data_IF_528648225271
#
_entry.id   IF_528648225271
#
_cell.length_a   1.000
_cell.length_b   1.000
_cell.length_c   1.000
_cell.angle_alpha   90.00
_cell.angle_beta   90.00
_cell.angle_gamma   90.00
#
_symmetry.space_group_name_H-M   'P 1'
#
loop_
_entity.id
_entity.type
_entity.pdbx_description
1 polymer ?
#
# COMPACT_ATOMS: atom_id res chain seq x y z
N UNK A 1 -16.81 -12.14 -25.67
CA UNK A 1 -16.56 -12.41 -24.32
C UNK A 1 -15.16 -11.41 -23.64
N UNK A 2 -15.40 -10.51 -22.69
CA UNK A 2 -14.25 -10.13 -22.03
C UNK A 2 -13.49 -11.33 -21.42
N UNK A 3 -11.88 -11.44 -21.41
CA UNK A 3 -10.94 -12.63 -20.76
C UNK A 3 -10.84 -11.80 -19.71
N UNK A 4 -10.55 -13.04 -18.60
CA UNK A 4 -10.24 -12.67 -17.56
C UNK A 4 -8.92 -13.61 -16.90
N UNK A 5 -7.75 -13.41 -16.29
CA UNK A 5 -7.08 -14.39 -15.85
C UNK A 5 -6.98 -14.38 -14.61
N UNK A 6 -7.56 -15.30 -13.59
CA UNK A 6 -7.67 -15.44 -11.81
C UNK A 6 -6.20 -16.05 -11.38
N UNK A 7 -5.10 -15.55 -11.41
CA UNK A 7 -4.33 -15.72 -10.96
C UNK A 7 -4.77 -15.81 -9.13
N UNK A 8 -4.34 -17.08 -8.76
CA UNK A 8 -4.26 -17.35 -7.08
C UNK A 8 -3.30 -18.43 -6.67
N UNK A 9 -3.27 -17.93 -5.21
CA UNK A 9 -2.55 -18.72 -4.69
C UNK A 9 -3.07 -19.88 -3.82
N UNK A 10 -3.19 -20.95 -3.78
CA UNK A 10 -4.05 -22.20 -3.38
C UNK A 10 -3.49 -22.23 -1.67
N UNK A 11 -2.09 -21.71 -1.29
CA UNK A 11 -1.76 -22.15 -0.16
C UNK A 11 -2.46 -20.81 0.80
N UNK A 12 -2.44 -19.87 0.09
CA UNK A 12 -2.47 -18.26 1.22
C UNK A 12 -3.72 -18.50 2.04
N UNK A 13 -3.06 -18.00 3.38
CA UNK A 13 -3.76 -17.79 4.80
C UNK A 13 -4.43 -19.17 5.62
N UNK A 14 -5.77 -19.46 5.46
CA UNK A 14 -6.15 -20.99 5.59
C UNK A 14 -6.23 -21.86 4.53
N UNK A 15 -6.32 -21.14 3.38
CA UNK A 15 -6.10 -22.12 2.17
C UNK A 15 -7.90 -22.19 1.41
N UNK A 16 -8.25 -21.07 2.24
CA UNK A 16 -10.10 -21.22 1.63
C UNK A 16 -10.51 -20.77 0.37
N UNK A 17 -10.24 -20.64 -0.70
CA UNK A 17 -9.66 -20.63 -1.94
C UNK A 17 -10.57 -21.54 -2.68
N UNK A 18 -9.95 -22.47 -2.30
CA UNK A 18 -10.35 -24.10 -2.69
C UNK A 18 -12.28 -24.34 -2.28
N UNK A 19 -12.35 -23.86 -1.07
CA UNK A 19 -13.92 -24.10 -1.12
C UNK A 19 -14.35 -23.18 -1.94
N UNK A 20 -14.12 -21.79 -1.86
CA UNK A 20 -14.97 -21.08 -3.02
C UNK A 20 -14.50 -20.66 -4.22
N UNK A 21 -13.81 -21.74 -5.30
CA UNK A 21 -13.41 -20.89 -6.56
C UNK A 21 -14.48 -21.50 -7.40
N UNK A 22 -15.14 -22.70 -7.32
CA UNK A 22 -16.70 -22.28 -7.97
C UNK A 22 -17.02 -21.40 -8.38
N UNK A 23 -17.84 -20.66 -6.96
CA UNK A 23 -18.66 -19.58 -6.78
C UNK A 23 -18.04 -18.25 -7.46
N UNK A 24 -16.82 -17.94 -7.26
CA UNK A 24 -15.78 -16.82 -7.38
C UNK A 24 -16.18 -17.42 -9.32
N UNK A 25 -15.75 -18.18 -9.62
CA UNK A 25 -15.54 -18.41 -11.09
C UNK A 25 -16.89 -17.91 -11.57
N UNK A 26 -18.17 -18.55 -11.03
CA UNK A 26 -19.59 -18.67 -11.47
C UNK A 26 -19.82 -17.36 -11.52
N UNK A 27 -19.45 -16.01 -10.82
CA UNK A 27 -19.63 -15.03 -10.34
C UNK A 27 -18.89 -14.11 -11.75
N UNK A 28 -17.87 -14.31 -11.84
CA UNK A 28 -17.21 -14.09 -12.92
C UNK A 28 -17.61 -14.21 -14.51
N UNK A 29 -18.37 -15.52 -14.58
CA UNK A 29 -18.67 -15.64 -15.79
C UNK A 29 -19.96 -15.40 -15.73
N UNK A 30 -21.17 -15.11 -14.68
CA UNK A 30 -22.55 -14.51 -15.06
C UNK A 30 -21.81 -12.42 -15.26
N UNK A 31 -21.06 -12.20 -14.75
CA UNK A 31 -20.60 -11.06 -14.94
C UNK A 31 -19.67 -10.84 -16.52
N UNK A 32 -19.94 -11.82 -17.50
CA UNK A 32 -20.07 -11.64 -18.49
C UNK A 32 -18.17 -11.81 -19.28
N UNK A 33 -17.49 -12.54 -18.47
CA UNK A 33 -15.68 -12.67 -18.34
C UNK A 33 -15.96 -14.17 -18.86
N UNK A 34 -14.83 -14.54 -19.82
CA UNK A 34 -14.35 -15.97 -20.10
C UNK A 34 -12.94 -15.80 -18.98
N UNK A 35 -13.51 -16.95 -18.23
CA UNK A 35 -12.46 -17.18 -16.85
C UNK A 35 -11.25 -18.26 -17.02
N UNK A 36 -9.91 -17.84 -17.12
CA UNK A 36 -8.88 -19.01 -17.24
C UNK A 36 -8.43 -18.54 -15.75
N UNK A 37 -8.08 -19.75 -15.07
CA UNK A 37 -7.97 -19.74 -13.81
C UNK A 37 -6.39 -20.55 -13.84
N UNK A 38 -5.23 -19.89 -12.67
CA UNK A 38 -4.20 -20.12 -12.86
C UNK A 38 -3.51 -20.29 -11.25
N UNK A 39 -3.58 -21.61 -10.88
CA UNK A 39 -3.06 -21.45 -9.45
C UNK A 39 -1.69 -21.31 -9.32
N UNK A 40 -1.04 -20.82 -8.76
CA UNK A 40 0.90 -20.36 -8.44
C UNK A 40 0.80 -21.66 -7.87
N UNK A 41 1.99 -22.40 -8.36
CA UNK A 41 2.55 -23.59 -7.71
C UNK A 41 4.26 -23.03 -7.14
N UNK A 42 4.82 -21.73 -7.10
CA UNK A 42 5.74 -21.33 -6.33
C UNK A 42 6.02 -19.90 -6.70
N UNK A 43 6.90 -19.31 -5.40
CA UNK A 43 7.30 -17.82 -5.49
C UNK A 43 7.38 -17.18 -7.13
N UNK A 44 7.03 -16.44 -7.02
CA UNK A 44 7.13 -15.47 -8.17
C UNK A 44 6.11 -16.26 -9.32
N UNK A 45 5.53 -17.37 -9.47
CA UNK A 45 4.94 -18.39 -10.33
C UNK A 45 3.74 -17.03 -11.01
N UNK A 46 3.01 -16.52 -10.40
CA UNK A 46 2.49 -15.79 -10.76
C UNK A 46 3.04 -14.34 -11.26
N UNK A 47 3.76 -13.74 -10.99
CA UNK A 47 4.44 -12.55 -11.79
C UNK A 47 5.11 -13.45 -13.07
N UNK A 48 5.55 -14.65 -13.14
CA UNK A 48 5.93 -15.11 -14.46
C UNK A 48 4.70 -15.12 -15.52
N UNK A 49 3.84 -15.81 -14.95
CA UNK A 49 2.61 -15.85 -16.13
C UNK A 49 1.94 -14.45 -15.69
N UNK A 50 2.29 -13.61 -15.93
CA UNK A 50 1.81 -12.39 -15.59
C UNK A 50 2.49 -11.67 -16.45
N UNK A 51 3.83 -11.75 -16.37
CA UNK A 51 4.82 -11.10 -17.42
C UNK A 51 5.17 -11.60 -18.95
N UNK A 52 4.30 -13.11 -19.00
CA UNK A 52 4.41 -13.88 -20.08
C UNK A 52 3.25 -13.34 -20.77
N UNK A 53 1.83 -13.58 -20.22
CA UNK A 53 0.76 -13.66 -21.35
C UNK A 53 -0.64 -12.74 -20.48
N UNK A 54 -0.12 -12.00 -19.57
CA UNK A 54 -1.00 -10.82 -18.50
C UNK A 54 -1.92 -9.63 -19.45
N UNK A 55 -0.65 -9.46 -20.84
CA UNK A 55 -1.58 -8.00 -21.48
C UNK A 55 -2.32 -8.84 -22.41
N UNK A 56 -2.73 -10.58 -23.08
CA UNK A 56 -4.10 -11.03 -23.83
C UNK A 56 -5.09 -10.64 -23.24
N UNK A 57 -5.16 -10.36 -21.78
CA UNK A 57 -6.55 -10.92 -21.02
C UNK A 57 -7.27 -8.40 -20.83
N UNK A 58 -8.36 -8.70 -20.76
CA UNK A 58 -9.26 -7.92 -20.23
C UNK A 58 -9.12 -7.08 -19.17
N UNK A 59 -8.85 -8.18 -18.01
CA UNK A 59 -8.97 -8.06 -16.45
C UNK A 59 -8.08 -9.36 -16.22
N UNK A 60 -7.39 -8.66 -15.06
CA UNK A 60 -6.42 -9.88 -14.43
C UNK A 60 -6.72 -9.61 -12.85
N UNK A 61 -7.10 -10.94 -11.95
CA UNK A 61 -7.80 -10.84 -10.75
C UNK A 61 -6.73 -11.56 -9.94
N UNK A 62 -6.16 -11.01 -8.78
CA UNK A 62 -5.35 -12.05 -7.91
C UNK A 62 -5.70 -12.41 -6.95
N UNK A 63 -5.75 -13.55 -6.12
CA UNK A 63 -6.13 -13.92 -4.90
C UNK A 63 -5.04 -14.14 -4.27
N UNK A 64 -4.69 -13.75 -3.19
CA UNK A 64 -3.57 -14.04 -1.71
C UNK A 64 -3.27 -13.52 -0.76
N UNK A 65 -2.04 -13.36 -0.27
CA UNK A 65 -1.68 -12.17 0.73
C UNK A 65 -1.05 -10.85 0.20
N UNK A 66 -0.68 -9.91 0.71
CA UNK A 66 0.23 -8.82 0.17
C UNK A 66 1.30 -9.20 -0.91
N UNK A 67 2.02 -10.15 -0.20
CA UNK A 67 3.26 -10.65 -1.25
C UNK A 67 2.79 -11.05 -3.15
N UNK A 68 1.20 -11.73 -2.68
CA UNK A 68 0.26 -12.08 -4.09
C UNK A 68 0.19 -10.97 -4.56
N UNK A 69 -0.43 -10.26 -4.21
CA UNK A 69 -0.76 -8.54 -4.97
C UNK A 69 0.52 -7.91 -5.47
N UNK A 70 1.84 -7.84 -4.46
CA UNK A 70 2.75 -7.07 -4.53
C UNK A 70 3.80 -7.79 -6.10
N UNK A 71 3.76 -9.23 -6.56
CA UNK A 71 4.18 -10.13 -7.41
C UNK A 71 3.30 -9.59 -8.51
N UNK A 72 1.96 -9.32 -8.18
CA UNK A 72 0.97 -9.44 -9.23
C UNK A 72 1.22 -7.59 -10.11
N UNK A 73 1.15 -6.82 -9.17
CA UNK A 73 1.15 -5.45 -9.71
C UNK A 73 2.83 -5.22 -9.96
N UNK A 74 3.91 -5.89 -9.59
CA UNK A 74 5.53 -5.89 -10.16
C UNK A 74 5.25 -6.30 -11.54
N UNK A 75 4.63 -7.63 -11.91
CA UNK A 75 4.25 -7.77 -13.30
C UNK A 75 3.90 -7.29 -14.24
N UNK A 76 2.84 -5.84 -13.93
CA UNK A 76 1.82 -5.25 -14.19
C UNK A 76 2.45 -4.07 -14.68
N UNK A 77 3.36 -3.82 -13.84
CA UNK A 77 4.14 -2.30 -14.74
C UNK A 77 5.39 -2.72 -15.17
N UNK A 78 5.58 -3.31 -15.79
CA UNK A 78 6.06 -4.09 -17.23
C UNK A 78 5.06 -4.02 -18.29
N UNK A 79 3.80 -3.76 -18.32
CA UNK A 79 2.79 -3.48 -19.20
C UNK A 79 2.73 -2.36 -19.88
N UNK A 80 2.61 -2.57 -21.50
CA UNK A 80 2.32 -1.06 -21.84
C UNK A 80 0.83 -0.82 -21.79
N UNK A 81 0.33 -1.85 -21.58
CA UNK A 81 -1.47 -1.17 -20.79
C UNK A 81 -1.46 -1.48 -19.77
N UNK A 82 -2.37 -0.62 -19.41
CA UNK A 82 -2.99 -0.58 -17.94
C UNK A 82 -4.27 -1.01 -18.37
N UNK A 83 -4.05 -2.77 -18.03
CA UNK A 83 -5.39 -3.49 -17.63
C UNK A 83 -5.57 -3.34 -15.84
N UNK A 84 -7.05 -3.23 -15.93
CA UNK A 84 -7.53 -3.82 -14.90
C UNK A 84 -7.19 -4.68 -13.87
N UNK A 85 -6.98 -4.29 -12.70
CA UNK A 85 -6.92 -5.60 -11.41
C UNK A 85 -7.48 -5.33 -10.56
N UNK A 86 -8.45 -6.58 -10.21
CA UNK A 86 -8.92 -7.37 -9.03
C UNK A 86 -8.28 -7.91 -8.23
N UNK A 87 -8.67 -7.16 -6.86
CA UNK A 87 -7.98 -8.32 -5.74
C UNK A 87 -8.64 -8.85 -4.84
N UNK A 88 -8.62 -10.22 -3.84
CA UNK A 88 -9.03 -11.27 -3.74
C UNK A 88 -8.81 -11.54 -2.07
N UNK A 89 -8.74 -10.77 -1.18
CA UNK A 89 -8.14 -11.06 0.10
C UNK A 89 -8.19 -12.48 0.77
N UNK A 90 -6.84 -13.00 0.48
CA UNK A 90 -6.69 -14.64 1.01
C UNK A 90 -5.46 -14.69 2.10
N UNK A 91 -4.60 -13.78 2.05
CA UNK A 91 -4.28 -13.73 3.73
C UNK A 91 -4.26 -13.25 4.68
N UNK A 92 -3.38 -13.26 5.81
CA UNK A 92 -3.66 -13.17 7.17
C UNK A 92 -4.00 -11.27 7.63
N UNK A 93 -3.21 -10.72 6.75
CA UNK A 93 -3.06 -9.40 7.03
C UNK A 93 -3.87 -7.98 5.85
N UNK A 94 -3.17 -8.22 4.95
CA UNK A 94 -4.06 -8.00 3.43
C UNK A 94 -4.16 -6.26 3.76
N UNK A 95 -3.02 -5.87 4.49
CA UNK A 95 -2.72 -4.55 4.06
C UNK A 95 -3.41 -3.38 3.19
N UNK A 96 -3.27 -3.50 2.21
CA UNK A 96 -3.70 -2.98 1.23
C UNK A 96 -5.07 -3.06 0.75
N UNK A 97 -5.53 -4.35 0.81
CA UNK A 97 -6.82 -4.49 1.01
C UNK A 97 -8.20 -3.68 2.10
N UNK A 98 -7.34 -3.62 3.48
CA UNK A 98 -7.70 -3.11 4.27
C UNK A 98 -7.80 -1.49 4.08
N UNK A 99 -6.62 -1.40 3.48
CA UNK A 99 -6.49 0.12 3.24
C UNK A 99 -7.40 0.56 1.95
N UNK A 100 -7.96 -0.25 0.80
CA UNK A 100 -8.66 0.06 0.15
C UNK A 100 -10.23 -0.26 -0.24
N UNK A 101 -10.51 -0.80 1.45
CA UNK A 101 -12.03 -1.20 1.98
C UNK A 101 -12.52 -2.31 1.25
N UNK A 102 -11.50 -3.15 0.36
CA UNK A 102 -11.75 -4.24 -0.18
C UNK A 102 -12.69 -5.42 1.25
N UNK A 103 -13.71 -5.88 0.79
CA UNK A 103 -14.38 -6.99 1.80
C UNK A 103 -13.07 -8.16 1.93
N UNK A 104 -13.24 -8.81 3.33
CA UNK A 104 -12.30 -9.62 3.84
C UNK A 104 -13.09 -11.03 3.22
N UNK A 105 -14.04 -11.31 2.85
CA UNK A 105 -15.31 -12.42 2.33
C UNK A 105 -15.00 -12.57 0.60
N UNK A 106 -14.38 -13.37 0.16
CA UNK A 106 -13.72 -13.84 -0.95
C UNK A 106 -14.92 -13.72 -2.10
N UNK A 107 -16.33 -13.96 -1.89
CA UNK A 107 -17.21 -13.85 -2.60
C UNK A 107 -17.68 -12.39 -2.75
N UNK A 108 -17.87 -11.69 -1.72
CA UNK A 108 -18.09 -10.36 -1.62
C UNK A 108 -17.33 -9.70 -2.68
N UNK A 109 -15.52 -9.76 -2.18
CA UNK A 109 -14.31 -8.95 -3.02
C UNK A 109 -14.89 -9.38 -4.64
N UNK A 110 -14.92 -10.48 -4.92
CA UNK A 110 -15.36 -11.23 -6.57
C UNK A 110 -16.37 -10.20 -7.17
N UNK A 111 -17.87 -10.36 -6.65
CA UNK A 111 -19.02 -9.26 -6.69
C UNK A 111 -18.15 -7.87 -7.11
N UNK A 112 -17.71 -7.14 -5.96
CA UNK A 112 -17.33 -6.12 -6.43
C UNK A 112 -15.70 -6.13 -7.49
N UNK A 113 -15.75 -7.03 -7.92
CA UNK A 113 -14.67 -6.56 -8.69
C UNK A 113 -15.62 -6.55 -10.23
N UNK A 114 -16.66 -7.42 -10.45
CA UNK A 114 -17.56 -7.22 -11.76
C UNK A 114 -17.96 -6.01 -11.56
N UNK A 115 -18.74 -5.42 -10.41
CA UNK A 115 -19.80 -4.46 -10.35
C UNK A 115 -18.96 -2.96 -10.19
N UNK A 116 -17.68 -3.15 -10.10
CA UNK A 116 -17.13 -2.30 -9.31
C UNK A 116 -16.60 -1.02 -9.97
N UNK A 117 -16.14 0.03 -9.87
CA UNK A 117 -16.02 1.04 -10.17
C UNK A 117 -14.16 1.22 -10.69
N UNK A 118 -13.78 1.81 -11.96
CA UNK A 118 -12.05 1.70 -12.26
C UNK A 118 -11.55 2.60 -10.87
N UNK A 119 -10.47 2.81 -9.99
CA UNK A 119 -10.01 3.44 -9.46
C UNK A 119 -8.49 3.19 -9.58
N UNK A 120 -7.60 4.40 -10.14
CA UNK A 120 -6.25 4.66 -10.06
C UNK A 120 -5.82 4.42 -8.52
N UNK A 121 -4.33 4.15 -8.92
CA UNK A 121 -3.60 3.88 -7.93
C UNK A 121 -2.31 4.09 -8.18
N UNK A 122 -1.18 4.75 -6.92
CA UNK A 122 -0.07 5.07 -6.98
C UNK A 122 0.88 3.84 -6.24
N UNK A 123 1.68 3.76 -7.69
CA UNK A 123 2.88 2.36 -7.12
C UNK A 123 4.13 2.84 -6.80
N UNK A 124 4.77 2.71 -5.57
CA UNK A 124 6.42 3.08 -5.43
C UNK A 124 7.48 2.47 -6.08
N UNK A 125 8.28 3.08 -6.26
CA UNK A 125 9.59 2.46 -7.12
C UNK A 125 10.57 2.88 -6.89
N UNK A 126 11.30 1.61 -5.50
CA UNK A 126 12.15 1.66 -4.72
C UNK A 126 13.47 0.84 -6.15
N UNK A 127 14.63 1.66 -5.82
CA UNK A 127 16.00 1.54 -6.93
C UNK A 127 15.37 0.88 -8.12
N UNK A 128 14.49 0.85 -8.87
CA UNK A 128 14.04 0.23 -10.12
C UNK A 128 13.31 -1.12 -9.99
N UNK A 129 13.22 -1.20 -9.13
CA UNK A 129 12.13 -2.86 -8.05
C UNK A 129 10.81 -1.65 -7.75
N UNK A 130 9.46 -2.71 -7.70
CA UNK A 130 7.78 -1.62 -7.51
C UNK A 130 7.67 -2.12 -5.90
N UNK A 131 6.74 -1.48 -5.62
CA UNK A 131 6.50 -2.32 -4.26
C UNK A 131 5.05 -0.81 -4.15
N UNK A 132 3.99 -1.92 -3.56
CA UNK A 132 2.53 -1.73 -3.49
C UNK A 132 2.17 -0.17 -2.90
N UNK A 133 2.74 -0.75 -1.15
CA UNK A 133 2.05 0.15 -0.17
C UNK A 133 2.82 1.06 0.95
N UNK A 134 4.38 -0.10 0.78
CA UNK A 134 5.40 0.47 1.74
C UNK A 134 6.80 0.06 1.62
N UNK A 135 7.49 1.05 1.45
CA UNK A 135 8.92 0.87 1.94
C UNK A 135 8.94 1.44 3.06
N UNK A 136 10.35 0.64 3.88
CA UNK A 136 10.31 1.09 5.01
C UNK A 136 12.13 0.42 5.78
N UNK A 137 12.47 0.76 6.65
CA UNK A 137 13.73 0.14 6.95
C UNK A 137 13.13 0.85 8.40
N UNK A 138 14.54 -0.02 9.35
CA UNK A 138 14.85 0.22 10.72
C UNK A 138 13.84 -0.88 11.44
N UNK A 139 13.67 -0.46 12.92
CA UNK A 139 13.28 -1.24 13.93
C UNK A 139 12.00 -2.03 12.94
N UNK A 140 11.43 -3.05 13.41
CA UNK A 140 10.81 -3.74 12.38
C UNK A 140 10.79 -4.66 10.96
N UNK A 141 12.32 -4.47 10.30
CA UNK A 141 12.64 -5.23 9.19
C UNK A 141 13.40 -6.49 9.66
N UNK A 142 13.77 -6.90 10.66
CA UNK A 142 14.45 -8.07 11.55
C UNK A 142 13.12 -8.62 12.29
N UNK A 143 12.12 -8.00 12.55
CA UNK A 143 11.35 -8.84 14.03
C UNK A 143 9.97 -8.68 12.92
N UNK A 144 10.07 -10.32 12.42
CA UNK A 144 8.41 -11.13 12.49
C UNK A 144 7.32 -10.90 13.74
N UNK A 145 6.11 -10.33 13.06
CA UNK A 145 5.08 -10.55 13.81
C UNK A 145 5.18 -11.15 15.06
N UNK A 146 6.03 -11.45 16.18
CA UNK A 146 5.90 -12.24 17.44
C UNK A 146 5.35 -11.60 18.26
N UNK A 147 4.41 -10.22 18.29
CA UNK A 147 4.44 -9.59 19.56
C UNK A 147 3.42 -8.81 19.41
N UNK A 148 1.66 -8.98 19.71
CA UNK A 148 1.12 -7.89 20.22
C UNK A 148 -0.34 -8.38 20.41
N UNK A 149 -0.96 -9.61 20.06
CA UNK A 149 -2.28 -10.03 21.31
C UNK A 149 -1.91 -11.16 22.51
N UNK A 150 -0.95 -11.83 22.32
CA UNK A 150 -1.15 -12.10 23.78
C UNK A 150 0.07 -11.56 24.84
N UNK A 151 0.59 -10.46 24.67
CA UNK A 151 1.27 -9.50 25.07
C UNK A 151 0.88 -8.11 25.59
N UNK A 152 -0.56 -7.91 25.01
CA UNK A 152 -1.67 -6.30 25.47
C UNK A 152 -1.99 -7.23 26.29
N UNK A 153 -2.53 -8.92 26.49
CA UNK A 153 -3.50 -8.87 27.44
C UNK A 153 -3.07 -9.49 29.02
N UNK A 154 -1.28 -9.50 28.87
CA UNK A 154 -1.21 -10.47 29.59
C UNK A 154 -0.09 -9.87 31.18
N UNK A 155 0.34 -8.24 30.82
CA UNK A 155 1.33 -7.62 31.47
C UNK A 155 1.61 -6.25 31.73
N UNK A 156 0.41 -5.30 31.65
CA UNK A 156 0.25 -4.23 31.80
C UNK A 156 1.61 -2.86 31.15
N UNK A 157 1.26 -2.02 31.67
CA UNK A 157 2.25 -0.74 30.67
C UNK A 157 3.67 -0.96 31.21
N UNK A 158 3.92 -0.93 32.33
CA UNK A 158 5.33 -1.14 33.06
C UNK A 158 6.01 -2.50 32.69
N UNK A 159 5.47 -3.86 31.94
CA UNK A 159 6.30 -4.48 31.69
C UNK A 159 6.33 -4.52 30.18
N UNK A 160 5.57 -3.54 29.40
CA UNK A 160 5.94 -3.32 27.84
C UNK A 160 7.32 -1.93 27.91
N UNK A 161 7.15 -1.09 29.10
CA UNK A 161 7.90 -0.09 28.90
C UNK A 161 9.74 -0.69 29.74
N UNK A 162 9.61 -2.10 30.32
CA UNK A 162 10.85 -2.68 30.51
C UNK A 162 11.21 -3.47 29.12
N UNK A 163 9.94 -4.04 28.41
CA UNK A 163 11.02 -4.99 27.27
C UNK A 163 11.25 -3.80 26.31
N UNK A 164 10.60 -2.56 26.32
CA UNK A 164 11.25 -1.28 25.31
C UNK A 164 12.28 -0.77 25.73
N UNK A 165 13.06 -0.90 27.39
CA UNK A 165 14.53 -0.28 27.78
C UNK A 165 15.24 -1.66 27.33
N UNK A 166 15.06 -2.92 27.50
CA UNK A 166 15.59 -3.94 27.10
C UNK A 166 16.21 -3.86 25.06
N UNK A 167 15.14 -3.58 24.73
CA UNK A 167 15.27 -3.41 23.56
C UNK A 167 16.11 -2.27 22.50
N UNK A 168 15.73 -1.02 23.30
CA UNK A 168 16.27 -0.02 23.30
C UNK A 168 18.06 0.15 23.42
N UNK A 169 18.93 -0.97 24.43
CA UNK A 169 20.04 -0.47 23.92
C UNK A 169 20.47 -1.47 22.63
N UNK A 170 19.47 -2.28 21.82
CA UNK A 170 19.81 -2.92 20.30
C UNK A 170 18.94 -2.22 19.56
N UNK A 171 18.64 -0.78 19.67
CA UNK A 171 18.13 0.03 18.82
C UNK A 171 18.65 0.85 18.18
N UNK A 172 19.89 0.48 17.10
CA UNK A 172 20.29 1.08 16.36
C UNK A 172 19.81 1.88 15.61
N UNK A 173 20.11 3.14 15.67
CA UNK A 173 19.70 4.77 14.73
C UNK A 173 20.73 4.48 13.44
N UNK A 174 20.00 4.33 12.24
CA UNK A 174 20.60 4.54 11.09
C UNK A 174 20.81 5.91 10.76
N UNK A 175 22.08 6.63 11.02
CA UNK A 175 22.92 8.00 10.31
C UNK A 175 22.32 7.83 8.45
N UNK A 176 21.55 9.00 8.33
CA UNK A 176 20.75 8.91 6.75
C UNK A 176 20.93 10.80 6.44
N UNK A 177 21.31 10.95 5.27
CA UNK A 177 20.80 11.94 4.82
C UNK A 177 19.39 11.70 3.93
N UNK A 178 18.49 12.29 4.26
CA UNK A 178 17.67 12.44 3.24
C UNK A 178 17.38 13.55 2.42
N UNK A 179 16.64 13.51 1.38
CA UNK A 179 16.23 14.67 0.48
C UNK A 179 15.20 14.48 -0.03
N UNK A 180 14.35 15.66 -0.57
CA UNK A 180 13.05 15.18 -0.97
C UNK A 180 12.50 17.11 -1.44
N UNK A 181 12.17 17.28 -2.50
CA UNK A 181 12.14 18.58 -2.86
C UNK A 181 12.59 19.36 -2.81
N UNK A 182 14.11 19.55 -2.78
CA UNK A 182 15.02 20.47 -2.55
C UNK A 182 15.36 20.73 -1.15
N UNK A 183 14.60 20.07 -0.10
CA UNK A 183 14.89 19.60 1.42
C UNK A 183 15.73 18.84 1.63
N UNK A 184 16.87 19.62 2.36
CA UNK A 184 17.80 18.11 3.07
C UNK A 184 17.37 18.03 4.52
N UNK A 185 17.48 16.78 5.09
CA UNK A 185 17.05 16.18 6.68
C UNK A 185 18.07 14.90 7.12
N UNK A 186 19.02 15.83 7.84
CA UNK A 186 20.19 14.53 8.24
C UNK A 186 19.95 14.36 9.78
N UNK A 187 20.27 13.49 10.11
CA UNK A 187 19.65 12.87 11.16
C UNK A 187 19.88 10.90 11.66
N UNK A 188 19.40 10.89 12.84
CA UNK A 188 19.88 9.30 13.29
C UNK A 188 18.46 8.59 13.12
N UNK A 189 17.58 7.79 12.46
CA UNK A 189 16.78 7.14 12.36
C UNK A 189 16.52 5.79 12.68
N UNK A 190 15.81 5.44 13.77
CA UNK A 190 15.38 4.21 14.32
C UNK A 190 14.05 3.28 13.18
N UNK A 191 13.44 4.56 12.54
CA UNK A 191 12.43 3.92 11.75
C UNK A 191 11.99 4.62 10.41
N UNK A 192 11.96 4.34 9.35
CA UNK A 192 11.78 4.98 8.38
C UNK A 192 10.32 4.37 7.31
N UNK A 193 9.76 5.47 7.05
CA UNK A 193 8.12 4.37 6.46
C UNK A 193 8.04 5.54 4.98
N UNK A 194 7.78 4.85 3.95
CA UNK A 194 7.05 5.91 2.65
C UNK A 194 6.17 4.85 2.15
N UNK A 195 5.08 5.17 2.29
CA UNK A 195 3.74 4.85 2.41
C UNK A 195 2.61 5.39 1.56
N UNK A 196 2.20 4.23 0.70
CA UNK A 196 1.00 4.80 -0.04
C UNK A 196 -0.66 3.91 1.02
N UNK A 197 -0.61 4.07 1.84
CA UNK A 197 -1.43 3.08 3.05
C UNK A 197 -2.22 3.48 4.16
N UNK A 198 -3.56 3.52 4.68
CA UNK A 198 -3.81 3.57 5.53
C UNK A 198 -3.49 2.71 6.50
N UNK A 199 -2.61 1.14 6.44
CA UNK A 199 -2.46 0.62 7.81
C UNK A 199 -1.20 -0.39 7.52
N UNK A 200 -0.03 0.14 8.08
CA UNK A 200 1.24 -1.37 8.13
C UNK A 200 1.06 -1.96 9.28
N UNK A 201 0.83 -3.35 8.85
CA UNK A 201 0.92 -4.41 9.59
C UNK A 201 -0.04 -4.31 10.83
N UNK A 202 -0.90 -3.60 10.41
CA UNK A 202 -2.32 -3.82 11.08
C UNK A 202 -2.88 -2.52 12.29
N UNK A 203 -1.59 -1.45 11.98
CA UNK A 203 -1.41 -0.42 12.68
C UNK A 203 -2.00 0.88 11.81
N UNK A 204 -3.10 1.21 12.24
CA UNK A 204 -4.09 2.22 11.25
C UNK A 204 -3.37 3.80 11.62
N UNK A 205 -2.76 3.72 12.66
CA UNK A 205 -2.31 4.67 13.52
C UNK A 205 -0.92 5.61 13.43
N UNK A 206 0.02 4.28 12.73
CA UNK A 206 1.28 4.95 12.69
C UNK A 206 1.67 5.75 11.04
N UNK A 207 0.77 5.88 10.13
CA UNK A 207 0.58 6.53 9.48
C UNK A 207 0.28 7.93 9.26
N UNK A 208 0.79 8.81 8.58
CA UNK A 208 -0.01 10.39 8.71
C UNK A 208 -1.41 10.93 7.80
N UNK A 209 -2.36 11.26 8.89
CA UNK A 209 -3.20 11.73 8.57
C UNK A 209 -3.71 12.27 6.74
N UNK A 210 -4.85 12.08 6.12
CA UNK A 210 -4.91 12.48 4.79
C UNK A 210 -4.42 11.60 3.89
N UNK A 211 -4.59 10.58 3.56
CA UNK A 211 -3.59 9.26 2.58
C UNK A 211 -4.60 9.87 1.72
N UNK A 212 -3.97 10.15 0.23
CA UNK A 212 -4.62 9.86 -0.77
C UNK A 212 -3.92 8.98 -1.83
N UNK A 213 -4.36 8.12 -2.48
CA UNK A 213 -3.64 6.92 -3.02
C UNK A 213 -3.40 6.78 -4.30
N UNK A 214 -3.97 8.21 -4.72
CA UNK A 214 -3.22 8.76 -6.64
C UNK A 214 -3.12 10.01 -6.47
N UNK A 215 -2.28 10.88 -5.60
CA UNK A 215 -2.00 12.29 -5.66
C UNK A 215 -0.81 12.76 -6.27
N UNK A 216 0.16 11.06 -6.44
CA UNK A 216 1.36 11.20 -6.96
C UNK A 216 2.50 11.43 -5.77
N UNK A 217 1.50 11.73 -4.57
CA UNK A 217 2.92 11.64 -3.65
C UNK A 217 2.72 10.24 -2.50
N UNK A 218 3.92 9.98 -1.41
CA UNK A 218 3.83 9.02 -0.38
C UNK A 218 3.89 10.47 0.94
N UNK A 219 3.27 9.24 1.62
CA UNK A 219 3.15 9.63 2.91
C UNK A 219 4.65 8.82 3.59
N UNK A 220 5.86 9.91 4.24
CA UNK A 220 6.75 9.67 4.83
C UNK A 220 7.09 10.02 6.20
N UNK A 221 7.25 8.77 6.73
CA UNK A 221 7.25 9.26 8.73
C UNK A 221 8.63 8.53 8.76
N UNK A 222 9.51 9.23 9.06
CA UNK A 222 11.13 9.05 9.89
C UNK A 222 10.89 8.92 11.59
N UNK A 223 11.11 7.98 12.57
CA UNK A 223 11.37 8.10 13.63
C UNK A 223 12.75 8.45 13.97
N UNK A 224 12.85 9.49 14.67
CA UNK A 224 14.12 9.54 15.11
C UNK A 224 14.78 8.58 16.52
N UNK A 225 15.95 8.67 16.31
CA UNK A 225 16.74 7.91 17.65
C UNK A 225 16.76 8.64 18.86
N UNK A 226 15.74 7.28 19.62
CA UNK A 226 15.58 8.30 21.28
C UNK A 226 16.57 8.06 21.85
N UNK A 227 17.26 9.13 22.48
CA UNK A 227 18.22 9.00 23.67
C UNK A 227 18.24 8.52 24.91
N UNK A 228 16.83 8.36 25.15
CA UNK A 228 16.79 6.99 26.37
C UNK A 228 15.30 6.78 26.45
N UNK A 229 15.00 5.65 27.42
CA UNK A 229 14.15 4.99 27.87
C UNK A 229 12.70 5.84 27.72
N UNK A 230 12.42 6.82 28.18
CA UNK A 230 11.93 7.87 28.73
C UNK A 230 11.11 8.28 26.89
N UNK A 231 12.16 8.85 26.23
CA UNK A 231 11.69 9.20 24.69
C UNK A 231 10.85 8.09 24.07
N UNK A 232 11.78 7.03 23.89
CA UNK A 232 11.27 5.95 23.71
C UNK A 232 9.61 5.67 23.84
N UNK A 233 9.70 5.71 25.15
CA UNK A 233 8.25 5.70 26.05
C UNK A 233 7.13 6.44 25.52
N UNK A 234 7.80 7.77 24.97
CA UNK A 234 6.78 8.92 24.44
C UNK A 234 6.64 8.84 23.30
N UNK A 235 7.84 8.37 22.13
CA UNK A 235 7.58 8.09 20.96
C UNK A 235 6.31 6.86 20.50
N UNK A 236 6.80 6.19 21.26
CA UNK A 236 5.25 5.07 20.59
C UNK A 236 4.21 5.46 21.79
N UNK A 237 3.80 6.13 22.45
CA UNK A 237 3.00 6.69 23.12
C UNK A 237 2.50 7.88 21.77
N UNK A 238 3.26 8.52 21.69
CA UNK A 238 2.74 9.52 20.35
C UNK A 238 2.46 8.89 18.99
N UNK A 239 2.89 7.74 18.80
CA UNK A 239 2.96 6.68 17.73
C UNK A 239 1.78 6.28 17.80
N UNK A 240 0.98 5.61 18.69
CA UNK A 240 -0.11 4.95 19.13
C UNK A 240 -1.35 6.05 19.13
N UNK A 241 -1.20 7.00 19.53
CA UNK A 241 -2.39 8.37 19.56
C UNK A 241 -2.18 9.04 18.09
N UNK A 242 -1.68 8.76 17.13
CA UNK A 242 -1.55 9.46 15.77
C UNK A 242 -0.78 11.17 16.04
N UNK A 243 -0.42 10.76 17.21
CA UNK A 243 0.54 12.31 17.26
C UNK A 243 1.80 12.76 17.21
N UNK A 244 2.36 13.12 15.66
CA UNK A 244 3.52 12.42 15.45
C UNK A 244 4.17 14.08 15.37
N UNK A 245 4.78 14.50 16.60
CA UNK A 245 5.23 15.34 16.97
C UNK A 245 6.70 15.78 16.88
N UNK A 246 7.03 16.68 16.03
CA UNK A 246 8.58 16.74 15.52
C UNK A 246 9.78 16.53 16.44
N UNK A 247 9.39 17.00 17.61
CA UNK A 247 10.66 16.19 18.72
C UNK A 247 10.62 14.98 18.06
N UNK A 248 9.86 13.85 18.05
CA UNK A 248 10.11 12.39 17.41
C UNK A 248 10.12 12.04 16.19
N UNK A 249 9.18 12.59 15.71
CA UNK A 249 9.22 12.13 14.05
C UNK A 249 9.53 13.46 13.28
N UNK A 250 9.90 12.78 12.04
CA UNK A 250 9.62 13.87 10.91
C UNK A 250 8.80 13.47 9.65
N UNK A 251 7.63 14.16 9.46
CA UNK A 251 6.78 13.70 8.54
C UNK A 251 6.77 14.77 7.51
N UNK A 252 6.23 14.25 6.01
CA UNK A 252 6.77 15.20 4.75
C UNK A 252 5.76 14.39 4.02
N UNK A 253 4.80 14.92 3.25
CA UNK A 253 4.75 14.32 1.31
C UNK A 253 5.98 14.58 0.36
N UNK A 254 5.72 13.68 -0.46
CA UNK A 254 6.18 13.80 -1.56
C UNK A 254 6.33 12.83 -2.62
N UNK A 255 6.88 13.49 -3.92
CA UNK A 255 6.57 12.39 -5.22
C UNK A 255 8.48 11.62 -5.40
N UNK A 256 8.83 12.13 -4.56
CA UNK A 256 10.61 11.26 -4.81
C UNK A 256 11.19 11.85 -3.60
N UNK A 257 12.11 11.07 -2.98
CA UNK A 257 12.26 10.73 -1.95
C UNK A 257 13.90 10.13 -2.08
N UNK A 258 15.53 10.47 -1.62
CA UNK A 258 16.66 9.61 -1.82
C UNK A 258 16.74 9.42 -0.49
N UNK A 259 17.55 8.62 0.11
CA UNK A 259 18.40 8.32 0.98
C UNK A 259 19.51 7.68 1.06
N UNK A 260 20.65 8.49 1.46
CA UNK A 260 22.26 7.66 1.56
C UNK A 260 22.53 8.27 2.97
N UNK A 261 23.05 7.06 3.22
CA UNK A 261 23.39 6.00 4.80
C UNK A 261 25.35 5.96 5.21
N UNK A 262 25.50 5.96 6.08
CA UNK A 262 26.89 5.85 5.91
C UNK A 262 27.28 3.98 5.70
N UNK A 263 26.50 3.38 6.09
CA UNK A 263 25.99 2.05 6.42
C UNK A 263 25.09 1.03 5.80
N UNK A 264 25.81 0.19 5.02
CA UNK A 264 24.45 -0.76 4.10
C UNK A 264 23.40 -0.78 5.25
N UNK A 265 21.57 -0.40 5.19
CA UNK A 265 20.75 -0.62 6.10
C UNK A 265 20.05 -1.49 4.87
N UNK A 266 19.65 -2.54 5.51
CA UNK A 266 18.33 -3.49 5.38
C UNK A 266 16.81 -2.63 5.13
N UNK A 267 16.29 -2.95 4.20
CA UNK A 267 15.43 -2.21 3.33
C UNK A 267 13.59 -3.99 3.83
N UNK A 268 12.91 -3.18 3.68
CA UNK A 268 11.23 -3.91 3.32
C UNK A 268 10.75 -3.16 2.37
N UNK A 269 10.11 -4.53 1.49
CA UNK A 269 9.18 -3.67 0.36
C UNK A 269 8.19 -4.77 0.81
N UNK A 270 6.59 -4.19 0.95
CA UNK A 270 5.69 -4.87 1.41
C UNK A 270 5.83 -5.72 2.26
N UNK A 271 6.56 -5.85 3.22
CA UNK A 271 7.01 -7.01 3.71
C UNK A 271 8.33 -7.96 3.90
N UNK A 272 8.46 -7.73 2.41
CA UNK A 272 9.17 -8.60 1.81
C UNK A 272 11.28 -7.85 1.96
N UNK A 273 11.63 -8.43 1.92
CA UNK A 273 13.12 -7.88 1.93
C UNK A 273 13.31 -6.91 0.72
N UNK A 274 13.34 -6.13 0.28
CA UNK A 274 14.14 -4.48 -0.17
C UNK A 274 15.83 -4.89 -0.58
N UNK A 275 16.37 -6.20 0.14
CA UNK A 275 18.15 -5.75 -0.01
C UNK A 275 18.73 -5.02 1.14
N UNK A 276 19.47 -4.64 1.18
CA UNK A 276 20.88 -3.90 1.93
C UNK A 276 21.48 -2.88 0.86
N UNK A 277 20.99 -1.26 1.39
CA UNK A 277 21.47 -0.23 0.73
C UNK A 277 21.96 0.91 1.45
N UNK A 278 23.16 1.40 0.74
CA UNK A 278 23.89 2.70 1.03
C UNK A 278 23.08 4.16 0.75
N UNK A 279 22.72 3.89 -0.69
CA UNK A 279 21.71 4.71 -1.63
C UNK A 279 20.62 3.92 -1.72
N UNK A 280 19.38 4.68 -1.46
CA UNK A 280 17.83 4.28 -2.32
C UNK A 280 16.82 5.59 -2.56
N UNK A 281 16.95 5.59 -4.03
CA UNK A 281 15.76 6.08 -4.66
C UNK A 281 14.48 5.45 -4.21
N UNK A 282 13.56 6.49 -4.14
CA UNK A 282 12.50 6.57 -4.14
C UNK A 282 11.35 6.95 -4.89
N UNK A 283 10.49 6.47 -6.27
CA UNK A 283 9.78 7.38 -6.64
C UNK A 283 8.23 6.88 -6.76
N UNK A 284 7.60 7.83 -6.70
CA UNK A 284 6.14 7.45 -7.05
C UNK A 284 5.42 7.58 -8.43
N UNK A 285 5.28 5.86 -8.85
CA UNK A 285 4.70 6.02 -10.22
C UNK A 285 3.15 6.45 -10.02
N UNK A 286 2.64 7.28 -10.26
CA UNK A 286 1.55 8.26 -10.30
C UNK A 286 0.37 7.47 -10.81
N UNK A 287 -0.80 6.98 -10.40
CA UNK A 287 -1.86 6.29 -10.64
C UNK A 287 -1.47 5.05 -11.95
N UNK A 288 -0.21 4.22 -11.15
CA UNK A 288 0.19 3.27 -12.19
C UNK A 288 -0.59 1.56 -12.14
N UNK A 289 -1.63 1.86 -11.50
CA UNK A 289 -2.17 0.61 -11.54
C UNK A 289 -3.71 0.93 -11.56
N UNK A 290 -4.53 0.08 -11.87
CA UNK A 290 -5.67 0.49 -11.85
C UNK A 290 -6.61 -0.60 -11.42
N UNK A 291 -7.22 -0.28 -10.21
CA UNK A 291 -7.82 -1.37 -9.16
C UNK A 291 -9.64 -1.61 -9.87
N UNK A 292 -10.24 -2.52 -10.06
CA UNK A 292 -11.89 -2.33 -9.57
C UNK A 292 -12.75 -2.67 -8.52
N UNK A 293 -12.89 -1.75 -7.88
CA UNK A 293 -13.47 -1.48 -6.03
C UNK A 293 -14.90 -1.29 -6.55
N UNK A 294 -15.45 -1.26 -5.37
CA UNK A 294 -17.05 -0.95 -5.21
C UNK A 294 -16.85 0.79 -4.77
N UNK A 295 -18.04 1.19 -4.81
CA UNK A 295 -18.23 2.80 -5.25
C UNK A 295 -18.09 2.85 -3.59
N UNK A 296 -17.12 3.74 -2.69
CA UNK A 296 -16.66 4.22 -1.54
C UNK A 296 -16.14 5.56 -1.52
N UNK A 297 -16.19 6.03 -0.38
CA UNK A 297 -15.39 7.20 -0.27
C UNK A 297 -14.38 7.75 -0.85
N UNK A 298 -13.32 6.33 -0.94
CA UNK A 298 -11.89 6.84 -1.58
C UNK A 298 -12.34 6.55 -3.39
N UNK A 299 -13.13 6.08 -3.56
CA UNK A 299 -13.27 6.27 -5.07
C UNK A 299 -13.91 7.46 -5.15
N UNK A 300 -14.82 7.63 -4.45
CA UNK A 300 -15.96 9.30 -4.65
C UNK A 300 -14.89 10.28 -4.79
N UNK A 301 -13.73 10.56 -3.99
CA UNK A 301 -12.67 11.65 -4.07
C UNK A 301 -12.02 11.08 -5.23
N UNK A 302 -11.64 10.44 -5.79
CA UNK A 302 -10.62 10.44 -6.73
C UNK A 302 -11.40 11.05 -8.44
N UNK A 303 -12.97 10.66 -8.12
CA UNK A 303 -13.95 10.61 -9.25
C UNK A 303 -14.27 12.69 -9.26
N UNK A 304 -13.96 13.16 -8.17
CA UNK A 304 -13.98 14.29 -7.99
C UNK A 304 -12.93 15.38 -8.18
N UNK A 305 -11.93 14.88 -7.97
CA UNK A 305 -10.32 15.42 -8.40
C UNK A 305 -10.70 15.00 -9.86
N UNK A 306 -10.67 14.17 -10.47
CA UNK A 306 -11.27 14.17 -12.01
C UNK A 306 -12.03 14.92 -12.67
N UNK A 307 -13.44 15.00 -11.90
CA UNK A 307 -14.05 15.95 -12.39
C UNK A 307 -13.49 17.83 -12.21
N UNK A 308 -13.02 17.96 -10.93
CA UNK A 308 -12.68 19.39 -11.33
C UNK A 308 -11.29 19.52 -11.85
N UNK A 309 -10.87 18.49 -11.79
CA UNK A 309 -9.37 18.74 -12.92
C UNK A 309 -9.76 18.60 -14.50
N UNK A 310 -10.85 18.13 -15.03
CA UNK A 310 -11.19 18.57 -16.69
C UNK A 310 -12.80 18.35 -16.64
N UNK A 311 -13.92 18.87 -16.67
CA UNK A 311 -14.72 19.13 -17.44
C UNK A 311 -14.75 20.94 -17.93
N UNK A 312 -14.04 21.22 -18.61
CA UNK A 312 -14.23 22.25 -19.59
C UNK A 312 -15.46 21.90 -21.28
N UNK A 313 -16.52 21.87 -20.79
CA UNK A 313 -17.62 21.77 -21.98
C UNK A 313 -17.59 22.52 -22.88
N UNK A 314 -16.92 22.24 -23.98
CA UNK A 314 -16.90 23.05 -25.42
C UNK A 314 -18.67 22.96 -25.80
N UNK A 315 -18.56 24.80 -25.70
CA UNK A 315 -20.25 24.97 -25.94
C UNK A 315 -19.89 24.55 -27.79
N UNK A 316 -21.14 24.67 -28.37
CA UNK A 316 -21.62 24.02 -30.10
C UNK A 316 -20.91 24.97 -30.43
N UNK A 317 -20.22 26.47 -29.86
CA UNK A 317 -19.58 27.61 -30.58
C UNK A 317 -17.96 27.29 -30.52
N UNK A 318 -17.54 26.17 -29.82
CA UNK A 318 -16.12 26.31 -29.73
C UNK A 318 -15.55 27.36 -28.37
N UNK A 319 -16.12 27.41 -27.29
CA UNK A 319 -15.55 28.21 -26.84
C UNK A 319 -15.54 27.09 -25.35
N UNK A 320 -14.45 27.12 -24.37
CA UNK A 320 -14.34 26.40 -23.14
C UNK A 320 -15.29 27.35 -21.65
N UNK A 321 -16.05 26.66 -21.37
CA UNK A 321 -16.88 27.21 -20.10
C UNK A 321 -16.33 26.49 -18.96
N UNK A 322 -15.91 27.37 -17.89
CA UNK A 322 -15.85 26.64 -16.33
C UNK A 322 -17.17 26.57 -15.75
N UNK A 323 -17.69 25.57 -15.30
CA UNK A 323 -18.91 25.68 -14.47
C UNK A 323 -18.35 25.87 -13.16
N UNK A 324 -18.96 26.99 -12.42
CA UNK A 324 -18.71 28.00 -11.12
C UNK A 324 -19.66 27.25 -10.29
N UNK A 325 -19.58 26.56 -9.83
CA UNK A 325 -20.47 25.97 -8.62
C UNK A 325 -21.65 27.21 -8.11
N UNK A 326 -22.59 27.28 -8.57
CA UNK A 326 -23.64 28.28 -7.71
C UNK A 326 -24.60 27.64 -6.66
N UNK A 327 -23.61 27.28 -5.37
CA UNK A 327 -24.89 27.19 -4.43
C UNK A 327 -25.57 28.68 -3.92
N UNK A 328 -26.57 28.44 -4.08
CA UNK A 328 -27.98 29.61 -4.00
C UNK A 328 -28.41 28.96 -2.57
N UNK A 329 -27.78 28.80 -1.51
CA UNK A 329 -28.63 29.08 -0.11
C UNK A 329 -29.74 30.12 -0.27
N UNK A 330 -31.13 29.14 -0.47
CA UNK A 330 -32.37 30.25 -0.10
C UNK A 330 -32.58 30.12 1.52
N UNK A 331 -33.00 30.98 2.04
CA UNK A 331 -33.25 30.98 3.27
C UNK A 331 -34.30 29.76 4.28
#
# INVERSE_FOLDING_TARGET
>A
MKKLLFVFNPHAGKGQIKDNLCDIVDIFTKGGYEVVTYPTQAKLDGYNKLCKCGQDYDMIVTSGGDGTLSEAVKAMMTFDKKIPLGYIPAGSTNDCAQSLSIPKKMLDAAREIVDGVYFDYDVGKFNGQYFVYVAGFGAFTDVSYETSQTMKNKFGHAAYVAEGIKRLSKITGQQMRVEHDGEVIEGSFILGLISNTISVGGMKKLIASGVCFDDGLFEVVLVKTPKNAIELSNTINEAVLNKLNDKHFVTFKTSKVTFTSVNEVPWTLDGESGGKHTYVEIENCKQAIRFKLKPNDITAEQTAVQCSAGDMIMTEDGHPVVIEDQYEIED
#
